data_IF_850235108593
#
_entry.id   IF_850235108593
#
_cell.length_a   1.000
_cell.length_b   1.000
_cell.length_c   1.000
_cell.angle_alpha   90.00
_cell.angle_beta   90.00
_cell.angle_gamma   90.00
#
_symmetry.space_group_name_H-M   'P 1'
#
loop_
_entity.id
_entity.type
_entity.pdbx_description
1 polymer ?
#
# COMPACT_ATOMS: atom_id res chain seq x y z
N UNK A 1 -11.58 0.57 -18.21
CA UNK A 1 -11.09 0.34 -17.51
C UNK A 1 -10.37 -1.13 -17.56
N UNK A 2 -10.84 -2.35 -18.37
CA UNK A 2 -10.57 -3.67 -18.79
C UNK A 2 -9.19 -3.54 -19.14
N UNK A 3 -8.86 -2.98 -20.54
CA UNK A 3 -7.68 -2.33 -20.93
C UNK A 3 -6.37 -1.86 -19.97
N UNK A 4 -6.50 -0.60 -19.03
CA UNK A 4 -5.40 -0.61 -18.44
C UNK A 4 -5.08 -1.77 -17.17
N UNK A 5 -6.13 -2.82 -16.52
CA UNK A 5 -5.98 -3.81 -16.37
C UNK A 5 -5.18 -4.98 -16.95
N UNK A 6 -5.44 -5.08 -18.30
CA UNK A 6 -4.57 -6.13 -19.44
C UNK A 6 -3.18 -5.33 -19.42
N UNK A 7 -2.92 -4.40 -19.17
CA UNK A 7 -1.54 -4.08 -19.42
C UNK A 7 -0.86 -3.58 -18.28
N UNK A 8 -1.51 -3.56 -17.07
CA UNK A 8 -0.64 -3.93 -15.66
C UNK A 8 -0.81 -5.17 -15.56
N UNK A 9 -1.23 -6.22 -15.92
CA UNK A 9 -0.73 -7.74 -15.44
C UNK A 9 0.28 -8.34 -16.27
N UNK A 10 -0.06 -8.40 -17.85
CA UNK A 10 1.08 -7.96 -18.59
C UNK A 10 2.91 -7.44 -18.80
N UNK A 11 2.48 -6.40 -18.06
CA UNK A 11 3.81 -5.34 -17.54
C UNK A 11 4.90 -6.52 -17.10
N UNK A 12 4.95 -7.06 -16.06
CA UNK A 12 5.62 -7.53 -14.99
C UNK A 12 6.25 -8.63 -16.24
N UNK A 13 5.81 -9.33 -17.19
CA UNK A 13 5.90 -10.46 -17.83
C UNK A 13 6.89 -10.15 -19.01
N UNK A 14 7.28 -8.89 -19.44
CA UNK A 14 7.62 -8.68 -21.06
C UNK A 14 9.12 -8.90 -20.84
N UNK A 15 10.16 -9.22 -21.76
CA UNK A 15 10.96 -9.94 -21.24
C UNK A 15 12.40 -9.45 -21.14
N UNK A 16 12.46 -7.92 -20.76
CA UNK A 16 13.16 -6.93 -20.48
C UNK A 16 12.99 -7.06 -18.78
N UNK A 17 11.92 -7.47 -17.75
CA UNK A 17 12.17 -7.39 -16.62
C UNK A 17 11.81 -8.89 -15.74
N UNK A 18 12.83 -9.69 -16.56
CA UNK A 18 13.09 -11.09 -15.45
C UNK A 18 14.24 -10.73 -14.24
N UNK A 19 14.83 -9.66 -14.40
CA UNK A 19 16.10 -9.48 -13.67
C UNK A 19 15.20 -8.70 -12.00
N UNK A 20 13.93 -7.64 -12.88
CA UNK A 20 13.30 -7.22 -11.40
C UNK A 20 12.47 -7.88 -10.61
N UNK A 21 11.74 -9.13 -11.48
CA UNK A 21 10.94 -10.14 -11.01
C UNK A 21 11.77 -11.21 -9.99
N UNK A 22 13.05 -11.24 -10.38
CA UNK A 22 13.56 -12.02 -9.70
C UNK A 22 14.37 -11.61 -8.05
N UNK A 23 14.52 -10.80 -8.49
CA UNK A 23 15.32 -9.36 -7.26
C UNK A 23 14.18 -9.00 -6.44
N UNK A 24 13.06 -8.90 -6.95
CA UNK A 24 11.54 -8.39 -6.29
C UNK A 24 10.86 -9.71 -5.32
N UNK A 25 11.32 -10.97 -6.18
CA UNK A 25 10.54 -11.53 -5.35
C UNK A 25 12.11 -12.28 -4.31
N UNK A 26 12.84 -12.57 -4.65
CA UNK A 26 14.09 -12.61 -3.32
C UNK A 26 13.55 -11.29 -2.56
N UNK A 27 13.66 -10.39 -2.34
CA UNK A 27 13.68 -9.20 -1.29
C UNK A 27 12.29 -9.27 -1.02
N UNK A 28 10.78 -9.83 -1.68
CA UNK A 28 9.70 -10.17 -0.67
C UNK A 28 10.04 -11.31 -0.01
N UNK A 29 10.28 -12.68 -0.35
CA UNK A 29 10.60 -13.81 0.78
C UNK A 29 11.80 -12.57 1.58
N UNK A 30 12.71 -12.33 1.25
CA UNK A 30 13.79 -11.79 2.22
C UNK A 30 12.87 -10.60 3.72
N UNK A 31 12.09 -10.64 2.99
CA UNK A 31 11.13 -8.93 3.92
C UNK A 31 10.17 -9.87 5.05
N UNK A 32 9.99 -11.11 4.51
CA UNK A 32 8.95 -12.01 5.95
C UNK A 32 9.92 -12.30 7.06
N UNK A 33 11.37 -12.52 6.66
CA UNK A 33 12.45 -12.75 7.66
C UNK A 33 12.68 -11.69 8.45
N UNK A 34 12.98 -10.27 7.35
CA UNK A 34 13.60 -9.48 7.70
C UNK A 34 12.82 -7.68 7.44
N UNK A 35 11.74 -7.41 8.08
CA UNK A 35 10.81 -6.54 8.48
C UNK A 35 11.62 -5.04 7.68
N UNK A 36 12.68 -4.71 7.85
CA UNK A 36 13.65 -3.79 7.29
C UNK A 36 13.25 -3.95 5.72
N UNK A 37 13.61 -4.58 5.48
CA UNK A 37 13.45 -4.95 3.90
C UNK A 37 12.23 -4.54 3.25
N UNK A 38 11.03 -4.88 3.96
CA UNK A 38 9.49 -4.06 3.55
C UNK A 38 10.25 -2.79 2.82
N UNK A 39 10.53 -1.28 3.65
CA UNK A 39 11.14 -0.36 3.34
C UNK A 39 11.47 -0.44 2.16
N UNK A 40 12.18 -1.25 1.88
CA UNK A 40 12.76 -0.92 0.19
C UNK A 40 11.29 -1.60 -0.78
N UNK A 41 10.70 -2.69 -0.59
CA UNK A 41 9.52 -2.73 -1.02
C UNK A 41 8.18 -1.34 -1.56
N UNK A 42 8.21 -0.44 -0.43
CA UNK A 42 7.62 0.21 -0.22
C UNK A 42 8.16 1.37 -1.23
N UNK A 43 9.59 1.75 -1.03
CA UNK A 43 10.68 2.76 -2.14
C UNK A 43 10.41 1.93 -3.31
N UNK A 44 10.31 0.89 -3.84
CA UNK A 44 9.95 -0.09 -4.94
C UNK A 44 8.73 0.33 -5.56
N UNK A 45 7.25 0.25 -4.74
CA UNK A 45 6.54 0.46 -4.96
C UNK A 45 6.04 2.28 -5.69
N UNK A 46 6.97 2.79 -4.84
CA UNK A 46 6.72 4.53 -5.44
C UNK A 46 7.12 4.38 -6.22
N UNK A 47 8.21 3.86 -6.59
CA UNK A 47 9.14 4.05 -8.44
C UNK A 47 8.26 3.58 -8.88
N UNK A 48 7.62 2.25 -8.89
CA UNK A 48 6.75 1.53 -9.79
C UNK A 48 4.99 2.29 -10.28
N UNK A 49 4.60 2.80 -9.22
CA UNK A 49 3.73 4.51 -9.06
C UNK A 49 3.99 5.03 -10.32
N UNK A 50 5.47 5.83 -9.47
CA UNK A 50 5.84 7.09 -10.42
C UNK A 50 5.94 7.11 -11.90
N UNK A 51 7.39 5.47 -12.16
CA UNK A 51 7.54 5.30 -13.86
C UNK A 51 6.36 5.14 -14.36
N UNK A 52 5.25 4.09 -13.48
CA UNK A 52 3.77 3.62 -14.82
C UNK A 52 3.17 5.35 -15.08
N UNK A 53 2.99 5.94 -13.99
CA UNK A 53 2.09 7.29 -14.01
C UNK A 53 2.87 8.06 -15.57
N UNK A 54 4.12 7.88 -15.86
CA UNK A 54 4.72 8.43 -17.16
C UNK A 54 4.49 7.34 -18.27
N UNK A 55 4.18 6.49 -18.26
CA UNK A 55 3.82 5.32 -18.90
C UNK A 55 5.38 4.88 -19.42
N UNK A 56 6.26 4.44 -18.43
CA UNK A 56 7.35 3.93 -18.84
C UNK A 56 7.05 2.50 -18.28
N UNK A 57 7.78 1.64 -18.65
CA UNK A 57 8.02 -0.19 -18.30
C UNK A 57 8.21 0.10 -16.52
N UNK A 58 8.21 -1.15 -16.09
CA UNK A 58 8.55 -1.81 -15.09
C UNK A 58 10.36 -0.82 -14.20
N UNK A 59 10.04 -0.35 -13.06
CA UNK A 59 10.88 -0.21 -12.51
C UNK A 59 12.26 -0.90 -11.64
N UNK A 60 13.25 -0.49 -12.24
CA UNK A 60 14.60 -1.41 -12.13
C UNK A 60 15.06 -1.33 -10.17
N UNK A 61 15.46 -2.52 -10.05
CA UNK A 61 16.58 -2.34 -8.76
C UNK A 61 17.77 -1.74 -9.40
N UNK A 62 18.54 -0.65 -9.23
CA UNK A 62 19.62 -0.63 -9.85
C UNK A 62 20.07 0.75 -9.10
N UNK A 63 18.85 1.56 -8.07
CA UNK A 63 19.37 2.47 -7.05
C UNK A 63 18.97 2.50 -5.65
N UNK A 64 19.50 1.34 -5.01
CA UNK A 64 19.38 1.05 -3.67
C UNK A 64 18.86 1.75 -2.57
N UNK A 65 19.71 3.27 -2.83
CA UNK A 65 19.59 4.21 -1.59
C UNK A 65 18.55 5.07 -2.34
N UNK A 66 18.19 5.34 -3.23
CA UNK A 66 17.14 5.83 -3.72
C UNK A 66 16.07 5.13 -3.30
N UNK A 67 15.76 3.95 -3.41
CA UNK A 67 14.68 2.89 -2.96
C UNK A 67 14.42 2.98 -1.43
N UNK A 68 15.33 3.19 -0.85
CA UNK A 68 15.36 2.88 0.73
C UNK A 68 15.05 4.47 1.45
N UNK A 69 15.68 5.44 0.53
CA UNK A 69 15.24 6.97 0.59
C UNK A 69 13.67 6.89 0.47
N UNK A 70 12.99 6.39 -0.62
CA UNK A 70 11.84 6.69 -0.68
C UNK A 70 10.53 5.90 -0.05
N UNK A 71 11.17 4.10 0.39
CA UNK A 71 10.31 4.08 1.34
C UNK A 71 10.51 4.61 2.43
N UNK A 72 11.44 4.95 3.39
CA UNK A 72 11.74 5.77 4.66
C UNK A 72 10.81 6.79 4.73
N UNK A 73 10.72 7.71 3.45
CA UNK A 73 9.79 8.92 3.30
C UNK A 73 8.19 8.20 3.59
N UNK A 74 7.91 6.94 3.39
CA UNK A 74 6.43 6.31 3.05
C UNK A 74 6.31 6.15 4.37
N UNK A 75 7.06 5.17 4.92
CA UNK A 75 7.07 4.99 6.45
C UNK A 75 6.99 6.00 7.39
N UNK A 76 7.82 7.27 7.11
CA UNK A 76 7.58 8.10 7.94
C UNK A 76 6.15 8.98 7.89
N UNK A 77 5.30 8.51 6.66
CA UNK A 77 3.98 9.31 6.41
C UNK A 77 3.21 8.17 6.82
N UNK A 78 3.31 6.66 6.42
CA UNK A 78 2.47 5.96 7.27
C UNK A 78 2.37 5.59 8.82
N UNK A 79 3.55 5.38 9.49
CA UNK A 79 3.53 4.66 10.80
C UNK A 79 3.07 5.43 11.87
N UNK A 80 3.23 6.61 11.56
CA UNK A 80 2.22 7.35 12.67
C UNK A 80 0.50 7.08 12.55
N UNK A 81 0.06 6.68 11.75
CA UNK A 81 -1.40 6.46 11.21
C UNK A 81 -1.51 5.26 11.77
N UNK A 82 -1.08 4.17 12.14
CA UNK A 82 -1.27 3.13 13.10
C UNK A 82 -0.90 3.10 14.18
N UNK A 83 -0.16 4.26 15.13
CA UNK A 83 -0.14 4.60 16.39
C UNK A 83 -1.44 4.22 17.16
N UNK A 84 -2.27 4.86 16.87
CA UNK A 84 -3.62 4.82 17.41
C UNK A 84 -4.68 3.54 17.66
N UNK A 85 -4.45 2.74 16.62
CA UNK A 85 -4.84 0.80 16.77
C UNK A 85 -3.74 0.59 17.92
N UNK A 86 -2.37 0.52 17.44
CA UNK A 86 -1.20 0.19 18.61
C UNK A 86 -1.61 0.39 19.80
N UNK A 87 -1.61 1.96 20.21
CA UNK A 87 -2.27 2.62 21.54
C UNK A 87 -3.53 1.82 22.41
N UNK A 88 -4.73 1.74 21.58
CA UNK A 88 -5.96 0.68 21.76
C UNK A 88 -5.56 -0.42 22.14
N UNK A 89 -4.99 -1.56 21.62
CA UNK A 89 -3.94 -3.12 21.66
C UNK A 89 -3.62 -2.79 22.88
N UNK A 90 -2.50 -1.56 23.62
CA UNK A 90 -1.68 -2.06 24.45
C UNK A 90 -2.71 -1.32 25.60
N UNK A 91 -3.61 -0.42 25.64
CA UNK A 91 -4.67 -0.23 26.61
C UNK A 91 -5.18 -1.66 27.25
N UNK A 92 -5.87 -2.54 25.65
CA UNK A 92 -6.84 -3.60 26.18
C UNK A 92 -5.76 -4.57 26.77
N UNK A 93 -4.43 -4.52 26.17
CA UNK A 93 -3.74 -5.90 26.81
C UNK A 93 -4.01 -6.65 25.02
N UNK A 94 -2.62 -7.21 24.80
CA UNK A 94 -2.69 -8.07 24.09
C UNK A 94 -3.55 -9.56 24.41
N UNK A 95 -3.34 -10.17 25.88
CA UNK A 95 -3.72 -11.17 25.60
C UNK A 95 -5.18 -11.00 25.75
N UNK A 96 -6.04 -10.49 26.08
CA UNK A 96 -7.56 -9.96 25.97
C UNK A 96 -7.73 -9.63 24.39
N UNK A 97 -7.14 -9.62 23.40
CA UNK A 97 -7.35 -8.77 22.40
C UNK A 97 -7.03 -10.42 21.42
N UNK A 98 -6.39 -11.59 21.80
CA UNK A 98 -6.16 -12.60 21.50
C UNK A 98 -7.29 -13.12 21.85
N UNK A 99 -7.94 -13.14 23.07
CA UNK A 99 -8.72 -14.31 23.51
C UNK A 99 -10.35 -13.84 23.15
N UNK A 100 -10.17 -12.40 22.54
CA UNK A 100 -11.27 -12.32 22.02
C UNK A 100 -11.67 -12.71 20.17
N UNK A 101 -10.46 -12.74 19.53
CA UNK A 101 -10.41 -13.42 18.33
C UNK A 101 -10.80 -14.64 18.74
N UNK A 102 -10.26 -16.01 19.56
CA UNK A 102 -10.33 -16.88 19.77
C UNK A 102 -12.16 -17.40 20.32
N UNK A 103 -12.66 -16.16 21.19
CA UNK A 103 -14.36 -16.15 21.07
C UNK A 103 -15.32 -16.12 20.04
N UNK A 104 -14.62 -15.00 19.22
CA UNK A 104 -15.55 -15.03 17.90
C UNK A 104 -15.26 -16.45 17.03
N UNK A 105 -14.30 -17.00 17.34
CA UNK A 105 -14.02 -18.33 16.28
C UNK A 105 -14.99 -19.39 16.85
N UNK A 106 -15.62 -18.94 18.22
CA UNK A 106 -15.88 -20.26 18.94
C UNK A 106 -17.90 -19.79 19.47
N UNK A 107 -18.16 -19.53 18.02
CA UNK A 107 -19.80 -19.02 18.09
C UNK A 107 -20.36 -19.97 18.70
N UNK A 108 -20.99 -19.77 20.07
CA UNK A 108 -21.34 -21.43 21.29
C UNK A 108 -21.27 -21.62 22.62
N UNK A 109 -20.12 -21.35 22.68
CA UNK A 109 -19.72 -22.28 24.02
C UNK A 109 -20.19 -21.37 24.88
N UNK A 110 -20.90 -21.93 25.98
CA UNK A 110 -21.52 -21.40 27.07
C UNK A 110 -20.24 -21.26 28.38
N UNK A 111 -19.26 -21.55 28.40
CA UNK A 111 -17.62 -21.34 29.20
C UNK A 111 -17.32 -20.09 28.52
N UNK A 112 -17.68 -18.97 27.23
CA UNK A 112 -16.88 -18.17 27.28
C UNK A 112 -18.31 -16.92 27.17
N UNK A 113 -18.38 -16.59 28.74
CA UNK A 113 -19.01 -15.04 28.53
C UNK A 113 -18.03 -13.92 27.97
N UNK A 114 -19.13 -13.44 26.30
CA UNK A 114 -17.77 -12.78 25.40
C UNK A 114 -17.42 -11.44 26.39
N UNK A 115 -16.35 -11.14 26.44
CA UNK A 115 -16.13 -9.80 26.81
C UNK A 115 -16.53 -8.85 25.62
N UNK A 116 -17.64 -8.34 25.73
CA UNK A 116 -17.78 -7.31 24.80
C UNK A 116 -17.52 -6.08 24.88
N UNK A 117 -16.99 -5.83 25.96
CA UNK A 117 -15.73 -4.57 25.79
C UNK A 117 -14.19 -4.97 24.79
N UNK A 118 -13.89 -5.89 24.89
CA UNK A 118 -12.75 -6.51 23.96
C UNK A 118 -13.17 -6.69 23.12
N UNK A 119 -14.07 -7.23 22.33
CA UNK A 119 -14.80 -7.05 21.31
C UNK A 119 -15.09 -5.70 20.30
N UNK A 120 -15.55 -5.16 21.27
CA UNK A 120 -15.97 -3.80 21.01
C UNK A 120 -14.26 -2.87 20.24
N UNK A 121 -13.59 -3.12 21.37
CA UNK A 121 -11.94 -2.54 20.92
C UNK A 121 -11.77 -3.41 19.70
N UNK A 122 -11.52 -4.43 19.97
CA UNK A 122 -11.09 -5.54 18.31
C UNK A 122 -11.66 -4.92 17.41
N UNK A 123 -13.00 -4.47 17.12
CA UNK A 123 -13.78 -3.53 16.28
C UNK A 123 -13.07 -2.68 15.57
N UNK A 124 -13.06 -1.46 16.96
CA UNK A 124 -12.83 -0.41 16.85
C UNK A 124 -11.21 -0.45 16.51
N UNK A 125 -9.92 -1.06 16.61
CA UNK A 125 -8.79 -1.27 15.80
C UNK A 125 -8.98 -1.74 14.70
N UNK A 126 -9.88 -2.48 14.06
CA UNK A 126 -9.92 -3.29 12.88
C UNK A 126 -10.40 -1.94 11.94
N UNK A 127 -11.65 -1.15 12.67
CA UNK A 127 -11.69 0.38 11.72
C UNK A 127 -10.68 1.12 11.65
N UNK A 128 -9.93 1.49 12.85
CA UNK A 128 -8.75 2.63 12.77
C UNK A 128 -7.77 1.71 12.09
N UNK A 129 -7.65 0.23 11.51
CA UNK A 129 -6.07 -0.24 10.70
C UNK A 129 -6.39 -0.42 9.28
N UNK A 130 -7.72 -0.42 9.26
CA UNK A 130 -8.76 0.11 7.40
C UNK A 130 -8.62 1.68 7.27
N UNK A 131 -8.27 2.38 7.95
CA UNK A 131 -8.88 4.04 7.74
C UNK A 131 -6.92 3.87 7.83
N UNK A 132 -6.39 3.40 8.56
CA UNK A 132 -4.94 3.89 8.58
C UNK A 132 -4.18 3.37 7.18
N UNK A 133 -4.86 2.12 6.78
CA UNK A 133 -4.40 1.39 5.76
C UNK A 133 -4.84 2.20 4.50
N UNK A 134 -5.86 2.57 4.44
CA UNK A 134 -6.66 3.65 3.38
C UNK A 134 -6.12 4.80 3.61
N UNK A 135 -5.73 5.34 4.34
CA UNK A 135 -4.53 7.02 4.29
C UNK A 135 -3.39 6.39 3.68
N UNK A 136 -2.88 5.28 3.89
CA UNK A 136 -1.50 4.66 3.89
C UNK A 136 -1.04 5.15 2.33
N UNK A 137 -1.95 4.20 2.18
CA UNK A 137 -2.12 4.22 0.24
C UNK A 137 -2.10 5.26 -0.41
N UNK A 138 -2.68 6.45 0.47
CA UNK A 138 -3.20 7.82 -0.07
C UNK A 138 -2.05 8.17 0.22
N UNK A 139 -0.81 8.65 1.13
CA UNK A 139 0.33 8.63 1.66
C UNK A 139 1.32 8.42 0.58
N UNK A 140 1.69 6.85 0.45
CA UNK A 140 2.24 6.55 -0.88
C UNK A 140 1.82 6.67 -2.12
N UNK A 141 0.91 7.14 -2.74
CA UNK A 141 0.65 7.44 -3.96
C UNK A 141 1.20 9.29 -3.94
N UNK A 142 0.99 10.05 -2.71
CA UNK A 142 1.62 11.48 -2.58
C UNK A 142 2.74 11.27 -2.49
N UNK A 143 3.59 10.33 -1.93
CA UNK A 143 5.28 10.63 -2.02
C UNK A 143 5.48 9.97 -3.35
N UNK A 144 4.81 9.20 -4.25
CA UNK A 144 5.52 9.18 -5.43
C UNK A 144 4.75 10.10 -6.36
N UNK A 145 3.86 11.31 -5.93
CA UNK A 145 3.83 12.31 -6.83
C UNK A 145 4.89 13.71 -6.90
N UNK A 146 5.23 13.50 -5.30
CA UNK A 146 5.86 14.74 -5.00
C UNK A 146 8.10 14.71 -4.59
N UNK A 147 7.75 13.13 -4.35
CA UNK A 147 9.10 12.71 -4.18
C UNK A 147 9.66 13.07 -3.50
N UNK A 148 9.29 14.28 -2.18
CA UNK A 148 9.73 14.72 -1.15
C UNK A 148 9.12 15.01 0.17
N UNK A 149 10.01 15.06 1.42
CA UNK A 149 8.46 15.27 2.46
C UNK A 149 8.01 16.59 2.75
N UNK A 150 9.14 17.93 2.47
CA UNK A 150 9.09 19.04 2.53
C UNK A 150 7.82 19.80 1.91
N UNK A 151 7.28 19.02 0.13
CA UNK A 151 6.01 19.52 -0.46
C UNK A 151 4.99 18.53 -0.04
N UNK A 152 5.30 17.48 1.05
CA UNK A 152 3.82 16.73 1.91
C UNK A 152 3.02 17.70 2.46
N UNK A 153 1.81 17.78 2.44
CA UNK A 153 0.93 18.48 3.18
C UNK A 153 -0.43 17.58 3.52
N UNK A 154 -0.14 17.17 4.71
CA UNK A 154 -1.71 16.00 5.05
C UNK A 154 -2.86 16.50 4.41
N UNK A 155 -2.89 17.57 4.20
CA UNK A 155 -4.60 17.95 3.76
C UNK A 155 -4.60 17.29 2.29
N UNK A 156 -3.36 17.54 1.48
CA UNK A 156 -3.57 17.07 0.41
C UNK A 156 -4.06 15.61 0.07
N UNK A 157 -3.35 14.83 1.01
CA UNK A 157 -3.74 13.16 1.50
C UNK A 157 -4.79 13.09 1.30
N UNK A 158 -5.78 14.00 2.44
CA UNK A 158 -7.37 13.56 2.47
C UNK A 158 -7.85 14.12 1.90
N UNK A 159 -7.45 15.09 0.90
CA UNK A 159 -8.22 15.63 -0.29
C UNK A 159 -8.00 14.66 -1.25
N UNK A 160 -6.82 13.72 -1.85
CA UNK A 160 -7.01 12.63 -2.73
C UNK A 160 -7.40 11.34 -2.05
N UNK A 161 -8.03 10.96 -0.33
CA UNK A 161 -8.45 10.14 0.41
C UNK A 161 -10.31 10.25 -0.28
N UNK A 162 -10.29 11.17 -0.21
CA UNK A 162 -11.53 11.76 -0.78
C UNK A 162 -12.17 11.87 -1.82
N UNK A 163 -11.11 11.76 -2.66
CA UNK A 163 -11.40 11.56 -4.38
C UNK A 163 -12.27 9.83 -4.82
N UNK A 164 -13.23 10.22 -5.82
CA UNK A 164 -13.87 8.67 -5.99
C UNK A 164 -13.04 8.49 -6.53
N UNK A 165 -11.99 8.49 -7.26
CA UNK A 165 -11.26 7.73 -8.73
C UNK A 165 -10.19 7.26 -7.58
N UNK A 166 -9.32 7.62 -6.27
CA UNK A 166 -8.90 7.14 -5.76
C UNK A 166 -9.51 6.15 -4.86
N UNK A 167 -10.90 6.12 -4.34
CA UNK A 167 -11.39 5.12 -3.76
C UNK A 167 -11.65 3.78 -4.87
N UNK A 168 -12.07 4.47 -6.20
CA UNK A 168 -12.21 2.85 -7.39
C UNK A 168 -10.67 2.48 -7.38
N UNK A 169 -9.72 3.00 -7.11
CA UNK A 169 -8.20 2.10 -7.65
C UNK A 169 -7.58 1.81 -6.40
N UNK A 170 -8.12 2.24 -5.02
CA UNK A 170 -7.84 1.72 -3.75
C UNK A 170 -8.42 0.05 -3.63
N UNK A 171 -9.68 0.05 -4.48
CA UNK A 171 -10.71 -0.67 -4.28
C UNK A 171 -10.26 -1.95 -4.94
N UNK A 172 -9.89 -1.91 -6.30
CA UNK A 172 -8.93 -2.61 -7.06
C UNK A 172 -7.42 -3.05 -6.66
N UNK A 173 -6.89 -2.35 -6.25
CA UNK A 173 -5.77 -2.71 -5.57
C UNK A 173 -5.75 -3.39 -4.26
N UNK A 174 -6.75 -3.32 -4.01
CA UNK A 174 -7.06 -4.14 -2.75
C UNK A 174 -7.96 -5.69 -3.32
N UNK A 175 -8.53 -6.00 -4.13
CA UNK A 175 -9.26 -6.92 -5.06
C UNK A 175 -7.97 -7.63 -5.27
N UNK A 176 -6.79 -6.75 -5.96
CA UNK A 176 -5.85 -7.60 -6.60
C UNK A 176 -4.98 -7.88 -5.22
N UNK A 177 -4.71 -7.59 -4.52
CA UNK A 177 -3.94 -7.26 -3.15
C UNK A 177 -4.38 -9.27 -2.47
N UNK A 178 -5.85 -9.11 -2.09
CA UNK A 178 -6.22 -10.49 -1.93
C UNK A 178 -6.11 -11.31 -2.75
N UNK A 179 -6.69 -10.93 -4.17
CA UNK A 179 -6.40 -12.31 -5.00
C UNK A 179 -4.57 -12.85 -4.79
N UNK A 180 -3.87 -12.20 -4.70
CA UNK A 180 -2.52 -12.55 -4.90
C UNK A 180 -2.69 -13.14 -3.40
N UNK A 181 -3.06 -12.79 -2.26
CA UNK A 181 -2.67 -13.46 -1.14
C UNK A 181 -3.16 -14.93 -1.13
N UNK A 182 -4.60 -15.15 -1.58
CA UNK A 182 -4.80 -16.41 -1.90
C UNK A 182 -4.22 -17.26 -2.88
N UNK A 183 -3.95 -16.58 -3.47
CA UNK A 183 -2.71 -17.29 -4.95
C UNK A 183 -1.55 -17.76 -4.18
N UNK A 184 -1.12 -17.07 -3.41
CA UNK A 184 0.17 -17.39 -2.32
C UNK A 184 -0.20 -18.57 -1.47
N UNK A 185 -1.67 -18.42 -1.05
CA UNK A 185 -1.89 -19.20 0.34
C UNK A 185 -1.95 -20.81 -0.36
N UNK A 186 -2.66 -20.73 -1.92
CA UNK A 186 -2.80 -21.89 -2.04
C UNK A 186 -1.94 -22.60 -2.43
N UNK A 187 -0.35 -21.83 -3.49
CA UNK A 187 0.65 -22.27 -4.00
C UNK A 187 1.69 -22.60 -2.31
N UNK A 188 1.06 -22.05 -0.73
CA UNK A 188 2.16 -21.91 0.04
C UNK A 188 1.76 -23.92 0.53
N UNK A 189 0.68 -24.52 -0.22
CA UNK A 189 0.46 -26.04 -0.05
C UNK A 189 1.83 -26.70 -0.45
N UNK A 190 2.22 -26.41 -1.69
CA UNK A 190 3.39 -27.22 -2.25
C UNK A 190 4.64 -27.01 -1.36
N UNK A 191 5.48 -28.20 -0.61
CA UNK A 191 6.19 -28.04 0.16
C UNK A 191 7.60 -27.83 -0.76
N UNK A 192 8.60 -26.67 -0.32
CA UNK A 192 10.09 -26.55 -0.46
C UNK A 192 9.51 -25.32 -1.89
N UNK A 193 8.33 -25.50 -2.58
CA UNK A 193 8.43 -24.74 -3.62
C UNK A 193 7.16 -23.78 -3.52
N UNK A 194 6.45 -23.71 -2.45
CA UNK A 194 5.38 -22.76 -2.13
C UNK A 194 5.61 -21.42 -1.48
N UNK A 195 6.91 -21.40 -0.80
CA UNK A 195 7.27 -20.29 0.08
C UNK A 195 7.84 -19.53 -1.43
N UNK A 196 8.76 -19.66 -2.12
CA UNK A 196 9.50 -18.86 -3.19
C UNK A 196 8.35 -18.39 -4.54
N UNK A 197 7.53 -19.41 -4.71
CA UNK A 197 6.25 -19.17 -5.39
C UNK A 197 5.38 -18.32 -4.84
N UNK A 198 5.05 -18.24 -3.78
CA UNK A 198 4.24 -17.02 -2.59
C UNK A 198 4.85 -15.72 -2.79
N UNK A 199 6.03 -15.57 -2.61
CA UNK A 199 6.44 -14.47 -2.51
C UNK A 199 6.85 -14.08 -4.07
N UNK A 200 6.86 -14.74 -4.89
CA UNK A 200 6.39 -14.44 -6.61
C UNK A 200 4.82 -13.52 -6.62
N UNK A 201 4.30 -14.41 -6.37
CA UNK A 201 3.14 -13.81 -6.56
C UNK A 201 2.64 -12.66 -6.02
N UNK A 202 2.65 -12.67 -4.88
CA UNK A 202 3.23 -11.36 -3.86
C UNK A 202 3.22 -10.25 -4.38
N UNK A 203 4.93 -10.23 -4.89
CA UNK A 203 5.51 -9.24 -5.70
C UNK A 203 5.04 -9.15 -6.78
N UNK A 204 4.30 -9.58 -8.25
CA UNK A 204 3.15 -9.56 -8.80
C UNK A 204 2.59 -8.81 -8.58
N UNK A 205 1.63 -9.48 -7.85
CA UNK A 205 0.33 -8.39 -7.05
C UNK A 205 0.81 -6.66 -6.58
N UNK A 206 2.21 -6.61 -5.89
CA UNK A 206 2.67 -5.02 -5.86
C UNK A 206 2.94 -4.70 -6.83
N UNK A 207 3.41 -5.26 -8.02
CA UNK A 207 3.87 -4.70 -9.07
C UNK A 207 2.02 -4.10 -9.59
N UNK A 208 1.13 -4.56 -10.08
CA UNK A 208 -0.02 -5.01 -10.68
C UNK A 208 -0.95 -4.17 -9.76
N UNK A 209 -0.84 -3.92 -8.65
CA UNK A 209 -1.53 -2.73 -7.57
C UNK A 209 -0.70 -1.33 -7.61
N UNK A 210 0.27 -1.36 -7.80
CA UNK A 210 1.11 -0.20 -8.18
C UNK A 210 0.87 0.51 -9.14
N UNK A 211 0.59 -0.21 -10.27
CA UNK A 211 0.37 0.09 -11.64
C UNK A 211 -1.26 0.81 -11.81
N UNK A 212 -2.25 0.12 -11.17
CA UNK A 212 -3.34 0.02 -10.78
C UNK A 212 -3.43 1.76 -10.01
N UNK A 213 -2.85 2.11 -9.19
CA UNK A 213 -2.58 3.18 -8.45
C UNK A 213 -2.04 4.82 -9.25
N UNK A 214 -1.21 4.04 -10.43
CA UNK A 214 -0.54 4.82 -11.02
C UNK A 214 -1.53 5.44 -11.72
N UNK A 215 -2.57 4.84 -11.86
CA UNK A 215 -3.93 5.84 -12.85
C UNK A 215 -4.57 7.01 -11.94
N UNK A 216 -4.26 6.89 -10.94
CA UNK A 216 -4.66 7.92 -10.08
C UNK A 216 -3.85 9.66 -10.41
N UNK A 217 -3.17 9.48 -10.46
CA UNK A 217 -1.54 10.10 -10.53
C UNK A 217 -1.95 11.42 -12.11
N UNK A 218 -1.72 12.51 -11.46
CA UNK A 218 -2.24 12.94 -12.74
C UNK A 218 -1.35 13.62 -13.55
N UNK A 219 -0.88 13.43 -14.98
CA UNK A 219 -0.12 13.26 -15.67
C UNK A 219 -0.35 14.66 -16.49
N UNK A 220 0.49 15.65 -16.93
CA UNK A 220 0.90 16.50 -18.37
C UNK A 220 0.86 15.67 -19.29
N UNK A 221 0.40 16.42 -20.45
CA UNK A 221 0.55 15.72 -21.64
C UNK A 221 1.77 15.68 -22.19
N UNK A 222 2.87 16.11 -21.26
CA UNK A 222 4.60 15.73 -21.34
C UNK A 222 4.82 14.80 -20.58
N UNK A 223 4.29 13.96 -19.56
CA UNK A 223 4.08 13.25 -19.07
C UNK A 223 5.32 13.52 -17.45
N UNK A 224 4.93 14.80 -17.37
CA UNK A 224 5.85 15.70 -15.89
C UNK A 224 4.31 15.60 -15.16
N UNK A 225 4.53 14.72 -13.59
CA UNK A 225 3.57 14.84 -12.74
C UNK A 225 3.01 16.43 -12.24
N UNK A 226 1.78 16.55 -12.78
CA UNK A 226 2.01 17.97 -11.89
C UNK A 226 1.65 17.78 -10.76
N UNK A 227 2.58 18.47 -9.79
CA UNK A 227 2.18 19.21 -8.21
C UNK A 227 1.73 20.21 -8.56
N UNK A 228 -0.19 19.64 -8.17
CA UNK A 228 -1.07 20.89 -7.91
C UNK A 228 -0.74 21.70 -7.41
N UNK A 229 -0.38 23.17 -8.01
CA UNK A 229 -0.13 24.22 -6.85
C UNK A 229 -1.49 25.01 -6.48
N UNK A 230 -2.47 24.45 -6.53
CA UNK A 230 -4.04 25.02 -6.36
C UNK A 230 -3.81 25.79 -4.93
N UNK A 231 -3.11 27.05 -4.78
CA UNK A 231 -3.58 28.34 -3.38
C UNK A 231 -2.80 29.23 -4.08
N UNK A 232 -2.82 30.11 -5.05
CA UNK A 232 -2.80 31.44 -5.34
C UNK A 232 -3.15 31.93 -6.12
N UNK A 233 -4.70 32.29 -5.87
CA UNK A 233 -5.19 33.67 -6.84
C UNK A 233 -6.28 33.80 -5.64
N UNK A 234 -5.88 34.59 -4.53
CA UNK A 234 -6.67 35.45 -4.26
C UNK A 234 -5.79 37.21 -3.64
N UNK A 235 -6.57 38.03 -4.59
CA UNK A 235 -6.60 39.33 -4.13
C UNK A 235 -5.02 40.59 -4.90
N UNK A 236 -5.12 40.63 -6.11
CA UNK A 236 -4.99 41.71 -6.68
C UNK A 236 -5.78 42.30 -7.43
N UNK A 237 -6.78 42.48 -7.52
CA UNK A 237 -7.90 43.77 -7.89
C UNK A 237 -8.69 44.51 -7.21
N UNK A 238 -8.27 45.29 -6.41
CA UNK A 238 -8.89 46.53 -5.83
C UNK A 238 -7.68 47.46 -6.28
N UNK A 239 -7.69 47.72 -7.49
CA UNK A 239 -7.62 49.61 -7.54
C UNK A 239 -8.74 49.98 -8.61
N UNK A 240 -9.43 50.69 -7.82
CA UNK A 240 -10.98 51.14 -8.17
C UNK A 240 -11.05 51.91 -7.15
#
# INVERSE_FOLDING_TARGET
>A
MTQRLDDAIRAPFDGDSTDTLVVGTLLTLASVSTPVLGVLLAGYAVRAIRRRARGDGLAAFDDWRGLAGDGVRVAAVTLPLHLPAVGVVALVGLDRTLMSISSLAHFGSPFLAPDYAAVAALLFVVVLELLAGYLSVAGLVRVAQVGSLRGYHVGDVVALARDPGFARAFALACVVGVVARLAGLAVAALPFVGVPLGAFVAFVGLVVAASVLAGVVPTDGDGRLTVSTATRSTRTLSEG
#
